data_IF_161214648474
#
_entry.id   IF_161214648474
#
_cell.length_a   1.000
_cell.length_b   1.000
_cell.length_c   1.000
_cell.angle_alpha   90.00
_cell.angle_beta   90.00
_cell.angle_gamma   90.00
#
_symmetry.space_group_name_H-M   'P 1'
#
loop_
_entity.id
_entity.type
_entity.pdbx_description
1 polymer ?
#
# COMPACT_ATOMS: atom_id res chain seq x y z
N UNK A 1 -2.76 -34.97 -29.89
CA UNK A 1 -2.67 -35.56 -28.60
C UNK A 1 -3.37 -34.77 -27.05
N UNK A 2 -4.13 -35.15 -26.21
CA UNK A 2 -4.99 -34.03 -25.59
C UNK A 2 -6.62 -33.95 -26.86
N UNK A 3 -7.38 -35.04 -26.09
CA UNK A 3 -8.71 -34.57 -25.37
C UNK A 3 -9.17 -34.97 -24.09
N UNK A 4 -8.97 -36.66 -24.25
CA UNK A 4 -9.34 -37.63 -23.51
C UNK A 4 -8.32 -38.28 -22.31
N UNK A 5 -6.68 -38.20 -22.46
CA UNK A 5 -6.41 -38.43 -21.44
C UNK A 5 -6.33 -38.44 -20.34
N UNK A 6 -6.19 -38.94 -18.98
CA UNK A 6 -6.03 -38.63 -18.33
C UNK A 6 -4.63 -39.02 -17.78
N UNK A 7 -3.87 -37.88 -16.87
CA UNK A 7 -2.45 -38.75 -16.88
C UNK A 7 -2.37 -39.67 -16.02
N UNK A 8 -1.05 -40.35 -16.48
CA UNK A 8 -0.84 -41.45 -16.12
C UNK A 8 0.49 -41.54 -15.53
N UNK A 9 1.02 -41.65 -14.42
CA UNK A 9 2.16 -41.71 -13.69
C UNK A 9 2.77 -43.23 -14.63
N UNK A 10 2.08 -44.30 -14.17
CA UNK A 10 2.48 -45.56 -14.42
C UNK A 10 2.72 -45.55 -16.10
N UNK A 11 1.70 -45.01 -16.87
CA UNK A 11 1.91 -44.87 -18.78
C UNK A 11 3.43 -44.04 -19.03
N UNK A 12 3.93 -43.05 -17.80
CA UNK A 12 5.07 -41.79 -18.36
C UNK A 12 6.13 -42.69 -18.09
N UNK A 13 6.07 -43.43 -17.21
CA UNK A 13 7.26 -44.53 -16.19
C UNK A 13 7.84 -45.21 -17.49
N UNK A 14 6.82 -46.07 -18.01
CA UNK A 14 6.92 -47.02 -19.33
C UNK A 14 7.36 -46.36 -20.89
N UNK A 15 6.56 -44.77 -20.87
CA UNK A 15 7.22 -44.74 -22.43
C UNK A 15 7.96 -44.00 -22.19
N UNK A 16 8.31 -43.40 -21.13
CA UNK A 16 9.41 -42.08 -20.99
C UNK A 16 10.14 -42.11 -20.15
N UNK A 17 10.26 -43.31 -19.31
CA UNK A 17 10.93 -43.32 -18.28
C UNK A 17 11.15 -42.10 -17.29
N UNK A 18 9.89 -41.52 -17.00
CA UNK A 18 9.93 -40.33 -16.30
C UNK A 18 9.59 -40.47 -15.00
N UNK A 19 9.97 -40.48 -13.62
CA UNK A 19 9.52 -40.74 -12.49
C UNK A 19 9.35 -38.61 -11.69
N UNK A 20 8.34 -39.10 -11.33
CA UNK A 20 7.68 -37.82 -10.36
C UNK A 20 9.48 -37.23 -9.16
N UNK A 21 10.19 -35.94 -9.36
CA UNK A 21 11.13 -35.99 -8.46
C UNK A 21 10.81 -35.27 -7.06
N UNK A 22 9.14 -34.95 -7.20
CA UNK A 22 8.84 -34.13 -5.60
C UNK A 22 7.25 -35.01 -5.91
N UNK A 23 7.12 -35.25 -4.38
CA UNK A 23 5.92 -36.18 -3.91
C UNK A 23 4.43 -35.42 -3.81
N UNK A 24 3.27 -36.26 -4.04
CA UNK A 24 2.31 -35.12 -4.36
C UNK A 24 1.99 -34.25 -2.80
N UNK A 25 2.48 -35.15 -1.83
CA UNK A 25 2.68 -34.16 -0.55
C UNK A 25 3.31 -32.96 -0.57
N UNK A 26 4.58 -33.04 -1.14
CA UNK A 26 5.56 -32.01 -0.79
C UNK A 26 4.98 -30.67 -2.04
N UNK A 27 4.46 -31.14 -3.10
CA UNK A 27 3.79 -30.08 -3.81
C UNK A 27 2.13 -29.36 -3.62
N UNK A 28 2.01 -29.83 -2.74
CA UNK A 28 0.63 -29.42 -2.25
C UNK A 28 1.41 -28.78 -0.71
N UNK A 29 1.96 -29.10 -0.09
CA UNK A 29 2.73 -28.18 0.97
C UNK A 29 3.43 -26.46 0.49
N UNK A 30 4.12 -27.07 -0.40
CA UNK A 30 4.83 -25.76 -1.31
C UNK A 30 3.75 -24.74 -1.44
N UNK A 31 2.92 -25.24 -2.59
CA UNK A 31 1.58 -25.01 -3.23
C UNK A 31 0.67 -23.88 -2.38
N UNK A 32 0.60 -24.40 -1.37
CA UNK A 32 -0.45 -23.91 0.43
C UNK A 32 1.02 -22.44 0.59
N UNK A 33 2.21 -22.94 0.79
CA UNK A 33 2.97 -21.64 1.17
C UNK A 33 2.98 -20.66 0.30
N UNK A 34 2.70 -20.69 -0.67
CA UNK A 34 2.89 -20.02 -1.81
C UNK A 34 2.14 -19.12 -1.81
N UNK A 35 0.57 -19.74 -1.62
CA UNK A 35 -1.10 -19.21 -1.32
C UNK A 35 -0.79 -18.40 0.17
N UNK A 36 -0.18 -18.80 1.04
CA UNK A 36 -0.07 -18.27 1.93
C UNK A 36 0.76 -16.86 2.08
N UNK A 37 1.38 -17.21 1.48
CA UNK A 37 2.63 -16.01 1.23
C UNK A 37 2.60 -14.82 0.52
N UNK A 38 1.27 -14.85 -0.54
CA UNK A 38 1.10 -14.41 -1.38
C UNK A 38 -0.28 -13.16 -0.73
N UNK A 39 -1.33 -14.45 0.14
CA UNK A 39 -2.10 -13.88 0.95
C UNK A 39 -1.58 -12.45 1.78
N UNK A 40 -0.29 -13.49 2.43
CA UNK A 40 0.04 -12.14 3.58
C UNK A 40 0.68 -10.71 2.68
N UNK A 41 1.16 -10.56 1.46
CA UNK A 41 1.90 -9.58 1.12
C UNK A 41 0.93 -8.86 0.26
N UNK A 42 -0.29 -9.47 -0.07
CA UNK A 42 -1.76 -8.48 -0.42
C UNK A 42 -1.61 -8.11 0.68
N UNK A 43 -2.20 -8.55 1.85
CA UNK A 43 -2.92 -8.07 2.97
C UNK A 43 -2.10 -6.88 3.78
N UNK A 44 -0.44 -6.91 3.88
CA UNK A 44 -0.22 -6.22 4.08
C UNK A 44 0.24 -4.79 3.50
N UNK A 45 0.14 -4.68 2.46
CA UNK A 45 0.44 -3.01 1.64
C UNK A 45 -0.87 -2.54 1.57
N UNK A 46 -0.88 -1.01 1.56
CA UNK A 46 -1.53 -0.24 1.02
C UNK A 46 -1.86 -0.57 -0.45
N UNK A 47 -3.06 -0.46 -1.50
CA UNK A 47 -3.17 -0.54 -2.47
C UNK A 47 -3.09 0.07 -3.48
N UNK A 48 -2.53 0.62 -4.37
CA UNK A 48 -2.33 1.64 -5.18
C UNK A 48 -3.00 2.99 -5.68
N UNK A 49 -4.41 2.41 -5.73
CA UNK A 49 -5.41 3.22 -5.39
C UNK A 49 -5.33 4.68 -4.44
N UNK A 50 -4.68 4.09 -2.96
CA UNK A 50 -4.66 4.50 -1.78
C UNK A 50 -2.97 5.45 -2.36
N UNK A 51 -2.34 5.48 -2.72
CA UNK A 51 -0.91 5.91 -3.34
C UNK A 51 -1.64 6.94 -3.73
N UNK A 52 -2.24 7.11 -5.00
CA UNK A 52 -2.56 7.66 -5.85
C UNK A 52 -3.80 9.03 -5.34
N UNK A 53 -4.49 8.31 -4.44
CA UNK A 53 -5.20 9.28 -3.84
C UNK A 53 -4.67 10.32 -2.97
N UNK A 54 -3.99 9.59 -1.55
CA UNK A 54 -3.09 10.78 -1.01
C UNK A 54 -2.08 11.55 -1.59
N UNK A 55 -1.19 11.00 -2.43
CA UNK A 55 -0.20 11.74 -2.93
C UNK A 55 -0.99 13.34 -3.87
N UNK A 56 -2.05 12.58 -4.76
CA UNK A 56 -2.95 13.57 -5.51
C UNK A 56 -3.28 14.56 -4.27
N UNK A 57 -4.20 13.98 -3.43
CA UNK A 57 -5.29 14.41 -2.71
C UNK A 57 -4.21 15.35 -1.31
N UNK A 58 -2.67 14.99 -1.05
CA UNK A 58 -2.30 16.11 -0.29
C UNK A 58 -1.50 16.73 -1.28
N UNK A 59 -0.88 16.92 -2.40
CA UNK A 59 -0.20 17.93 -3.19
C UNK A 59 -1.56 19.00 -3.74
N UNK A 60 -2.45 18.50 -3.61
CA UNK A 60 -4.24 19.59 -4.13
C UNK A 60 -4.28 20.17 -2.95
N UNK A 61 -3.92 19.62 -1.77
CA UNK A 61 -4.62 20.37 -0.73
C UNK A 61 -2.98 21.58 -0.61
N UNK A 62 -2.27 21.46 -0.44
CA UNK A 62 -0.99 22.37 -0.51
C UNK A 62 -0.98 23.13 -1.18
N UNK A 63 -0.93 22.90 -3.00
CA UNK A 63 -1.01 23.54 -3.69
C UNK A 63 -2.11 24.97 -3.62
N UNK A 64 -3.44 24.41 -3.04
CA UNK A 64 -4.50 25.51 -3.32
C UNK A 64 -4.18 26.44 -1.93
N UNK A 65 -3.85 26.03 -1.20
CA UNK A 65 -2.89 26.74 0.40
C UNK A 65 -2.14 27.72 0.00
N UNK A 66 -0.94 26.82 -0.83
CA UNK A 66 0.33 27.66 -0.06
C UNK A 66 1.07 29.10 -2.34
N UNK A 67 0.31 28.29 -3.28
CA UNK A 67 0.63 28.66 -4.71
C UNK A 67 0.01 30.54 -4.64
N UNK A 68 0.94 31.62 -4.55
CA UNK A 68 0.03 33.01 -5.09
C UNK A 68 -0.46 33.05 -6.49
N UNK A 69 -1.12 33.48 -6.29
CA UNK A 69 -2.03 34.46 -8.25
C UNK A 69 -0.86 35.31 -8.46
N UNK A 70 -1.09 34.74 -9.94
CA UNK A 70 -1.50 33.88 -10.64
C UNK A 70 -1.02 32.95 -11.00
N UNK A 71 0.18 32.00 -10.03
CA UNK A 71 0.47 31.27 -10.58
C UNK A 71 -0.10 29.85 -10.49
N UNK A 72 -1.36 30.02 -10.03
CA UNK A 72 -2.09 28.93 -9.29
C UNK A 72 -2.33 27.62 -10.40
N UNK A 73 -2.52 28.30 -11.81
CA UNK A 73 -2.51 26.98 -13.19
C UNK A 73 -4.00 26.42 -12.73
N UNK A 74 -3.72 25.15 -12.88
CA UNK A 74 -4.74 24.11 -13.12
C UNK A 74 -5.66 24.05 -11.18
N UNK A 75 -4.82 24.56 -10.40
CA UNK A 75 -5.58 24.47 -9.43
C UNK A 75 -6.24 25.70 -8.62
N UNK A 76 -6.35 26.49 -9.86
CA UNK A 76 -7.05 27.30 -9.61
C UNK A 76 -8.63 27.19 -9.29
N UNK A 77 -9.58 25.97 -9.90
CA UNK A 77 -10.61 25.90 -9.69
C UNK A 77 -10.85 24.84 -8.60
N UNK A 78 -10.07 24.36 -8.10
CA UNK A 78 -9.71 23.67 -5.89
C UNK A 78 -9.75 24.72 -5.27
N UNK A 79 -8.81 26.26 -5.39
CA UNK A 79 -8.93 26.83 -4.92
C UNK A 79 -10.17 27.70 -4.48
N UNK A 80 -11.04 28.29 -5.62
CA UNK A 80 -12.41 28.46 -5.80
C UNK A 80 -12.89 27.59 -5.10
N UNK A 81 -13.26 26.58 -5.32
CA UNK A 81 -13.76 25.06 -4.83
C UNK A 81 -13.94 25.90 -3.33
N UNK A 82 -12.61 25.37 -2.85
CA UNK A 82 -12.12 25.37 -1.02
C UNK A 82 -13.01 26.73 -0.54
N UNK A 83 -12.31 28.22 -1.11
CA UNK A 83 -12.55 29.33 -1.15
C UNK A 83 -13.97 29.19 -1.23
N UNK A 84 -15.47 28.77 -1.58
CA UNK A 84 -16.34 28.69 -1.65
C UNK A 84 -16.78 27.85 -0.70
N UNK A 85 -16.30 27.10 0.32
CA UNK A 85 -16.80 26.45 1.18
C UNK A 85 -15.93 26.76 2.34
N UNK A 86 -15.01 27.33 2.73
CA UNK A 86 -14.25 27.66 3.99
C UNK A 86 -14.40 29.43 4.20
N UNK A 87 -14.71 29.91 2.98
CA UNK A 87 -14.77 31.77 2.88
C UNK A 87 -13.39 32.07 2.97
N UNK A 88 -12.69 31.47 3.63
CA UNK A 88 -11.29 32.51 3.86
C UNK A 88 -9.79 31.66 3.24
N UNK A 89 -9.01 31.79 2.57
CA UNK A 89 -8.07 31.30 2.54
C UNK A 89 -6.77 31.02 3.85
N UNK A 90 -6.95 32.50 4.85
CA UNK A 90 -6.33 31.42 5.87
C UNK A 90 -7.03 29.93 6.75
N UNK A 91 -8.15 29.80 6.28
CA UNK A 91 -9.02 28.72 6.92
C UNK A 91 -8.30 27.63 6.02
N UNK A 92 -8.49 27.73 5.18
CA UNK A 92 -7.49 26.61 3.70
C UNK A 92 -5.61 26.29 4.03
N UNK A 93 -5.24 27.55 4.41
CA UNK A 93 -3.54 27.31 4.66
C UNK A 93 -3.94 26.46 6.37
N UNK A 94 -4.80 26.91 6.93
CA UNK A 94 -5.16 26.39 8.07
C UNK A 94 -5.15 24.51 8.03
N UNK A 95 -6.17 24.28 7.52
CA UNK A 95 -6.06 22.93 6.85
C UNK A 95 -5.05 22.05 6.12
N UNK A 96 -4.59 22.66 5.48
CA UNK A 96 -3.16 22.76 5.13
C UNK A 96 -2.18 21.77 5.84
N UNK A 97 -2.15 22.43 6.65
CA UNK A 97 -1.13 22.68 7.71
C UNK A 97 -1.19 21.53 8.69
N UNK A 98 -2.67 22.03 8.86
CA UNK A 98 -2.87 20.38 9.80
C UNK A 98 -3.14 19.28 9.37
N UNK A 99 -3.26 19.24 8.30
CA UNK A 99 -2.97 17.62 7.27
C UNK A 99 -1.67 17.19 7.53
N UNK A 100 -0.76 18.06 6.86
CA UNK A 100 0.68 18.00 6.83
C UNK A 100 0.80 17.34 8.52
N UNK A 101 0.66 18.49 9.35
CA UNK A 101 1.15 18.10 10.26
C UNK A 101 0.85 16.65 11.06
N UNK A 102 -0.59 16.33 10.45
CA UNK A 102 -0.63 14.60 10.72
C UNK A 102 -0.30 13.89 10.32
N UNK A 103 0.16 14.03 9.11
CA UNK A 103 1.15 13.27 8.45
C UNK A 103 2.34 12.87 8.95
N UNK A 104 2.90 13.88 9.09
CA UNK A 104 4.56 14.03 10.03
C UNK A 104 3.90 13.02 11.25
N UNK A 105 3.39 13.48 12.22
CA UNK A 105 2.99 12.59 13.56
C UNK A 105 2.91 11.24 13.20
N UNK A 106 1.89 10.94 12.65
CA UNK A 106 1.55 9.26 11.75
C UNK A 106 2.92 9.05 11.94
N UNK A 107 3.70 9.41 11.14
CA UNK A 107 5.06 8.81 10.40
C UNK A 107 5.95 8.60 12.01
N UNK A 108 5.81 9.48 12.64
CA UNK A 108 6.97 9.56 13.84
C UNK A 108 6.34 8.39 14.72
N UNK A 109 5.19 7.95 14.50
CA UNK A 109 4.18 7.03 15.62
C UNK A 109 4.86 5.81 14.76
N UNK A 110 4.41 5.80 13.79
CA UNK A 110 4.61 4.40 12.97
C UNK A 110 6.26 4.11 12.86
N UNK A 111 7.25 5.30 13.17
CA UNK A 111 8.62 4.76 13.35
C UNK A 111 8.92 4.07 14.52
N UNK A 112 8.52 5.37 15.73
CA UNK A 112 8.28 4.28 17.30
C UNK A 112 8.16 3.31 17.20
N UNK A 113 6.71 2.99 16.35
CA UNK A 113 5.91 1.31 16.71
C UNK A 113 6.43 -0.07 15.63
N UNK A 114 7.44 0.79 14.75
CA UNK A 114 8.00 -0.46 14.01
C UNK A 114 9.42 -0.62 14.40
N UNK A 115 9.96 0.03 15.42
CA UNK A 115 11.19 -0.39 16.23
C UNK A 115 10.90 -1.19 17.08
N UNK A 116 9.87 -1.35 17.34
CA UNK A 116 9.27 -2.70 18.00
C UNK A 116 8.74 -4.12 17.35
N UNK A 117 7.92 -3.84 16.09
CA UNK A 117 7.08 -4.86 15.71
C UNK A 117 7.88 -5.47 14.28
N UNK A 118 8.61 -4.10 13.18
CA UNK A 118 10.07 -4.99 12.45
C UNK A 118 10.96 -3.58 12.17
N UNK A 119 12.15 -4.11 12.81
CA UNK A 119 13.05 -2.80 13.30
C UNK A 119 13.86 -2.49 12.08
N UNK A 120 13.89 -3.85 11.12
CA UNK A 120 14.75 -3.96 10.21
C UNK A 120 14.20 -2.51 9.05
N UNK A 121 12.47 -2.87 9.34
CA UNK A 121 12.02 -1.85 8.13
C UNK A 121 11.73 -0.57 8.92
N UNK A 122 11.71 0.00 9.81
CA UNK A 122 11.18 1.16 10.54
C UNK A 122 11.39 2.23 9.99
N UNK A 123 13.04 2.60 8.96
CA UNK A 123 12.35 3.74 8.60
C UNK A 123 11.49 3.82 6.98
N UNK A 124 11.07 2.23 6.29
CA UNK A 124 9.97 2.31 5.69
C UNK A 124 9.13 2.81 5.79
N UNK A 125 8.84 1.80 6.79
CA UNK A 125 7.31 2.32 7.71
C UNK A 125 6.95 3.61 7.86
N UNK A 126 8.07 4.65 8.44
CA UNK A 126 8.63 5.99 8.38
C UNK A 126 7.90 7.13 6.82
N UNK A 127 8.57 6.97 6.15
CA UNK A 127 8.57 7.20 4.74
C UNK A 127 7.10 6.89 3.88
N UNK A 128 6.62 5.52 4.41
CA UNK A 128 5.44 5.29 3.84
C UNK A 128 4.27 6.09 4.67
N UNK A 129 4.33 6.25 6.08
CA UNK A 129 3.51 6.34 6.88
C UNK A 129 3.55 8.23 6.30
N UNK A 130 4.30 8.73 5.98
CA UNK A 130 4.47 9.98 5.87
C UNK A 130 3.57 10.87 4.52
N UNK A 131 3.66 9.47 3.81
CA UNK A 131 3.12 9.86 2.24
C UNK A 131 1.48 9.52 2.35
N UNK A 132 1.24 8.53 2.72
CA UNK A 132 -0.09 7.78 3.41
C UNK A 132 -0.42 7.84 4.33
N UNK A 133 -0.36 8.75 5.03
CA UNK A 133 -0.91 8.55 6.79
C UNK A 133 -1.15 7.38 7.06
N UNK A 134 -2.45 7.52 8.15
CA UNK A 134 -3.44 6.27 8.56
C UNK A 134 -3.60 5.04 7.76
N UNK A 135 -3.51 4.97 5.87
CA UNK A 135 -3.98 4.25 5.29
C UNK A 135 -2.33 3.40 5.45
N UNK A 136 -1.78 3.73 5.57
CA UNK A 136 -0.01 2.89 5.84
C UNK A 136 0.25 2.12 7.59
N UNK A 137 -0.16 2.92 8.41
CA UNK A 137 -0.36 3.01 9.83
C UNK A 137 -1.07 1.78 10.24
N UNK A 138 -2.38 1.55 9.54
CA UNK A 138 -3.32 0.56 9.95
C UNK A 138 -2.89 -0.76 9.94
N UNK A 139 -1.95 -0.92 8.38
CA UNK A 139 -1.21 -2.00 8.38
C UNK A 139 0.25 -2.57 9.38
N UNK A 140 0.81 -1.31 9.68
CA UNK A 140 1.21 -1.69 10.93
C UNK A 140 0.85 -1.76 12.16
N UNK A 141 -0.35 -1.46 12.49
CA UNK A 141 -0.99 -1.59 13.45
C UNK A 141 -1.46 -3.31 13.66
N UNK A 142 -2.15 -3.52 12.78
CA UNK A 142 -2.35 -4.86 12.39
C UNK A 142 -1.10 -5.70 12.33
N UNK A 143 0.12 -5.47 11.87
CA UNK A 143 1.62 -6.35 12.45
C UNK A 143 1.14 -6.62 13.81
N UNK A 144 1.07 -5.39 14.55
CA UNK A 144 1.52 -5.36 16.11
C UNK A 144 0.92 -6.16 17.30
N UNK A 145 -0.80 -6.62 16.46
CA UNK A 145 -1.58 -7.16 17.13
C UNK A 145 -1.44 -8.87 16.86
N UNK A 146 -0.84 -9.08 15.89
CA UNK A 146 -0.78 -10.56 14.69
C UNK A 146 0.32 -11.00 15.35
#
# INVERSE_FOLDING_TARGET
>A
VGVTHYFSILKARQELDYEPLVSPRQGMAETIAYWQEMKRRTVNSPPIYVWLFCIIGMLIVICSAVVPYPYLGPFECVRTLSLFVFRSLLVVRLVATVASSVHILEAGYAWYLARGVDPPNAKRWFWQTLVLGFFSLRYLLKKRVN
#
